data_IF_019401720844
#
_entry.id   IF_019401720844
#
_cell.length_a   1.000
_cell.length_b   1.000
_cell.length_c   1.000
_cell.angle_alpha   90.00
_cell.angle_beta   90.00
_cell.angle_gamma   90.00
#
_symmetry.space_group_name_H-M   'P 1'
#
loop_
_entity.id
_entity.type
_entity.pdbx_description
1 polymer ?
#
# COMPACT_ATOMS: atom_id res chain seq x y z
N UNK A 1 13.79 -18.47 -20.41
CA UNK A 1 13.57 -18.28 -18.58
C UNK A 1 12.05 -18.07 -18.07
N UNK A 2 11.76 -18.76 -16.87
CA UNK A 2 10.44 -18.49 -16.58
C UNK A 2 10.75 -18.46 -14.97
N UNK A 3 9.32 -17.52 -14.93
CA UNK A 3 9.43 -16.76 -13.62
C UNK A 3 7.96 -17.45 -13.20
N UNK A 4 8.19 -17.87 -11.63
CA UNK A 4 6.88 -18.34 -10.65
C UNK A 4 6.56 -16.94 -9.67
N UNK A 5 5.17 -16.75 -10.09
CA UNK A 5 4.98 -15.46 -8.42
C UNK A 5 3.69 -16.94 -7.97
N UNK A 6 4.17 -16.73 -6.26
CA UNK A 6 3.16 -17.25 -5.58
C UNK A 6 2.93 -16.21 -4.81
N UNK A 7 1.39 -15.83 -4.55
CA UNK A 7 0.47 -14.82 -3.82
C UNK A 7 -0.55 -16.06 -3.78
N UNK A 8 -1.16 -15.61 -2.84
CA UNK A 8 -2.76 -15.45 -1.53
C UNK A 8 -3.44 -14.53 -2.57
N UNK A 9 -3.17 -13.37 -3.41
CA UNK A 9 -4.12 -12.58 -3.73
C UNK A 9 -4.01 -12.08 -5.43
N UNK A 10 -4.89 -12.70 -6.00
CA UNK A 10 -5.21 -12.26 -7.15
C UNK A 10 -5.46 -10.99 -7.66
N UNK A 11 -4.73 -10.31 -8.19
CA UNK A 11 -4.05 -9.25 -8.87
C UNK A 11 -5.35 -8.60 -9.61
N UNK A 12 -6.15 -9.19 -10.07
CA UNK A 12 -7.38 -8.03 -10.84
C UNK A 12 -8.75 -8.48 -9.79
N UNK A 13 -9.58 -7.38 -10.43
CA UNK A 13 -8.86 -6.37 -11.19
C UNK A 13 -8.08 -5.64 -9.81
N UNK A 14 -7.74 -4.24 -10.44
CA UNK A 14 -6.57 -3.40 -9.64
C UNK A 14 -7.23 -2.68 -8.95
N UNK A 15 -8.13 -2.88 -8.06
CA UNK A 15 -8.45 -1.62 -7.50
C UNK A 15 -7.87 -1.65 -6.00
N UNK A 16 -6.93 -2.24 -5.58
CA UNK A 16 -6.07 -1.81 -4.24
C UNK A 16 -4.43 -1.91 -4.62
N UNK A 17 -3.70 -1.16 -3.82
CA UNK A 17 -2.60 -0.78 -3.79
C UNK A 17 -1.63 -2.24 -4.05
N UNK A 18 -1.90 -2.93 -3.35
CA UNK A 18 -0.93 -4.65 -3.69
C UNK A 18 -1.48 -5.23 -4.83
N UNK A 19 -2.52 -5.05 -4.90
CA UNK A 19 -2.78 -5.90 -6.69
C UNK A 19 -2.22 -4.79 -7.81
N UNK A 20 -2.30 -3.49 -7.70
CA UNK A 20 -1.56 -2.83 -8.58
C UNK A 20 -0.16 -3.16 -8.83
N UNK A 21 0.70 -3.49 -7.80
CA UNK A 21 1.86 -4.06 -7.74
C UNK A 21 2.23 -5.06 -8.43
N UNK A 22 1.34 -6.16 -7.81
CA UNK A 22 1.48 -7.66 -8.56
C UNK A 22 1.28 -7.94 -9.70
N UNK A 23 0.14 -7.19 -10.34
CA UNK A 23 -0.26 -6.66 -11.60
C UNK A 23 1.22 -6.33 -12.47
N UNK A 24 1.91 -5.22 -12.19
CA UNK A 24 2.42 -4.78 -12.50
C UNK A 24 3.98 -5.36 -12.82
N UNK A 25 4.41 -6.29 -12.25
CA UNK A 25 5.32 -7.66 -12.03
C UNK A 25 4.62 -8.09 -12.88
N UNK A 26 3.39 -8.88 -13.20
CA UNK A 26 2.95 -9.60 -14.64
C UNK A 26 3.04 -9.16 -15.58
N UNK A 27 3.32 -7.82 -16.27
CA UNK A 27 3.19 -6.72 -17.05
C UNK A 27 4.30 -6.83 -17.83
N UNK A 28 5.63 -6.68 -16.47
CA UNK A 28 6.83 -6.72 -16.94
C UNK A 28 7.16 -7.92 -17.02
N UNK A 29 7.24 -9.15 -16.53
CA UNK A 29 7.68 -10.64 -16.94
C UNK A 29 6.84 -10.68 -18.29
N UNK A 30 5.58 -10.31 -18.62
CA UNK A 30 5.24 -10.60 -19.84
C UNK A 30 6.00 -10.22 -20.74
N UNK A 31 5.91 -9.07 -20.60
CA UNK A 31 6.66 -8.04 -21.36
C UNK A 31 8.11 -8.83 -21.61
N UNK A 32 8.92 -8.89 -21.10
CA UNK A 32 10.03 -9.45 -21.34
C UNK A 32 10.44 -11.08 -21.76
N UNK A 33 9.23 -12.30 -21.39
CA UNK A 33 9.81 -13.05 -21.61
C UNK A 33 8.14 -13.74 -22.42
N UNK A 34 6.94 -12.96 -22.43
CA UNK A 34 6.64 -13.74 -22.95
C UNK A 34 5.41 -14.90 -21.82
N UNK A 35 4.04 -14.41 -22.09
CA UNK A 35 3.03 -15.26 -21.33
C UNK A 35 3.29 -16.49 -20.92
N UNK A 36 3.79 -17.06 -21.42
CA UNK A 36 3.94 -18.97 -21.51
C UNK A 36 5.06 -19.41 -20.29
N UNK A 37 5.82 -17.60 -20.02
CA UNK A 37 7.21 -18.39 -19.29
C UNK A 37 7.28 -17.41 -18.18
N UNK A 38 5.66 -17.36 -17.71
CA UNK A 38 5.20 -16.08 -16.39
C UNK A 38 4.13 -17.17 -15.98
N UNK A 39 4.38 -17.86 -14.56
CA UNK A 39 3.61 -18.65 -14.00
C UNK A 39 3.22 -17.72 -12.95
N UNK A 40 1.64 -18.14 -12.53
CA UNK A 40 0.77 -17.66 -11.03
C UNK A 40 0.26 -18.56 -10.18
N UNK A 41 0.55 -18.77 -9.37
CA UNK A 41 0.36 -19.61 -8.23
C UNK A 41 -0.33 -19.15 -7.09
N UNK A 42 -1.47 -19.22 -7.25
CA UNK A 42 -2.75 -18.15 -6.28
C UNK A 42 -2.81 -19.54 -5.59
N UNK A 43 -2.90 -19.01 -4.25
CA UNK A 43 -3.31 -20.05 -2.99
C UNK A 43 -4.67 -19.62 -2.62
N UNK A 44 -5.33 -20.44 -2.67
CA UNK A 44 -6.75 -20.22 -2.15
C UNK A 44 -7.51 -19.51 -2.51
N UNK A 45 -7.65 -19.14 -3.87
CA UNK A 45 -8.16 -18.59 -4.67
C UNK A 45 -9.06 -19.12 -6.03
N UNK A 46 -9.81 -18.61 -6.58
CA UNK A 46 -10.25 -18.59 -8.01
C UNK A 46 -10.64 -17.73 -8.48
N UNK A 47 -9.76 -17.52 -10.00
CA UNK A 47 -9.35 -15.94 -10.40
C UNK A 47 -11.16 -15.45 -11.07
N UNK A 48 -11.16 -14.15 -10.85
CA UNK A 48 -12.45 -13.29 -10.80
C UNK A 48 -12.40 -13.36 -12.85
N UNK A 49 -11.37 -13.43 -13.52
CA UNK A 49 -11.37 -12.60 -14.77
C UNK A 49 -10.16 -13.34 -15.50
N UNK A 50 -10.13 -13.61 -16.20
CA UNK A 50 -9.10 -13.82 -17.42
C UNK A 50 -8.13 -13.40 -17.34
N UNK A 51 -6.61 -14.61 -16.72
CA UNK A 51 -5.36 -14.13 -16.15
C UNK A 51 -4.62 -13.94 -17.54
N UNK A 52 -3.78 -12.70 -17.33
CA UNK A 52 -3.16 -12.36 -18.81
C UNK A 52 -1.72 -13.18 -19.36
N UNK A 53 -1.39 -14.52 -17.62
CA UNK A 53 -0.35 -15.54 -17.48
C UNK A 53 -0.69 -16.62 -17.37
N UNK A 54 0.43 -18.03 -16.95
CA UNK A 54 0.05 -19.07 -16.66
C UNK A 54 -0.43 -18.93 -15.39
N UNK A 55 -2.03 -19.20 -15.11
CA UNK A 55 -2.05 -19.27 -14.01
C UNK A 55 -2.60 -21.23 -13.01
N UNK A 56 -2.14 -20.89 -12.18
CA UNK A 56 -2.02 -22.59 -11.38
C UNK A 56 -2.90 -22.26 -10.02
N UNK A 57 -4.38 -22.57 -9.88
CA UNK A 57 -4.79 -22.56 -8.60
C UNK A 57 -4.00 -23.40 -7.93
N UNK A 58 -4.37 -22.96 -6.37
CA UNK A 58 -3.77 -23.85 -5.23
C UNK A 58 -4.95 -24.07 -4.21
N UNK A 59 -5.00 -24.97 -3.85
CA UNK A 59 -6.00 -25.05 -2.61
C UNK A 59 -5.90 -23.86 -1.26
N UNK A 60 -6.88 -24.04 -0.86
CA UNK A 60 -6.83 -22.96 0.39
C UNK A 60 -6.53 -23.71 1.75
N UNK A 61 -5.88 -23.48 2.63
CA UNK A 61 -5.90 -24.32 3.84
C UNK A 61 -7.70 -24.39 4.50
N UNK A 62 -7.36 -26.15 5.15
CA UNK A 62 -8.49 -26.22 5.50
C UNK A 62 -8.50 -25.60 7.45
N UNK A 63 -9.81 -25.32 7.46
CA UNK A 63 -10.24 -24.61 8.42
C UNK A 63 -9.68 -25.24 10.38
N UNK A 64 -9.60 -26.54 9.72
CA UNK A 64 -8.94 -27.28 10.63
C UNK A 64 -7.51 -26.97 11.17
N UNK A 65 -6.76 -27.64 9.59
CA UNK A 65 -5.13 -26.77 9.18
C UNK A 65 -5.09 -25.43 9.79
N UNK A 66 -5.89 -24.87 9.50
CA UNK A 66 -5.15 -23.22 9.56
C UNK A 66 -5.29 -22.87 11.46
N UNK A 67 -6.62 -23.32 12.17
CA UNK A 67 -6.53 -23.69 13.62
C UNK A 67 -5.65 -24.47 14.44
N UNK A 68 -5.08 -25.32 13.65
CA UNK A 68 -4.21 -26.30 14.19
C UNK A 68 -2.41 -25.62 14.30
N UNK A 69 -2.48 -24.87 12.51
CA UNK A 69 -1.60 -24.05 12.23
C UNK A 69 -1.06 -22.89 13.65
N UNK A 70 -2.22 -21.84 13.95
CA UNK A 70 -2.37 -21.10 14.71
C UNK A 70 -1.71 -21.62 15.90
N UNK A 71 -2.24 -22.78 16.19
CA UNK A 71 -1.84 -23.33 17.88
C UNK A 71 -0.80 -23.34 18.08
N UNK A 72 0.01 -23.78 16.99
CA UNK A 72 1.34 -24.35 17.72
C UNK A 72 2.15 -23.46 16.89
N UNK A 73 2.02 -22.48 16.33
CA UNK A 73 3.12 -21.71 15.31
C UNK A 73 3.08 -20.51 16.24
N UNK A 74 1.88 -20.10 16.23
CA UNK A 74 1.64 -18.33 16.70
C UNK A 74 2.45 -18.08 18.22
N UNK A 75 2.27 -19.19 19.54
CA UNK A 75 2.33 -18.92 20.65
C UNK A 75 4.18 -19.55 20.79
N UNK A 76 4.88 -20.48 19.72
CA UNK A 76 6.08 -20.97 19.74
C UNK A 76 7.08 -19.48 18.85
N UNK A 77 6.28 -18.22 18.43
CA UNK A 77 7.08 -17.52 17.92
C UNK A 77 7.44 -17.53 16.56
N UNK A 78 6.93 -18.68 16.04
CA UNK A 78 6.98 -19.10 14.85
C UNK A 78 6.80 -18.15 13.69
N UNK A 79 5.47 -17.32 13.67
CA UNK A 79 4.78 -17.32 12.58
C UNK A 79 3.76 -16.81 13.12
N UNK A 80 3.21 -15.24 12.68
CA UNK A 80 2.64 -14.54 12.36
C UNK A 80 0.92 -15.22 12.12
N UNK A 81 -0.07 -14.69 13.27
CA UNK A 81 -1.29 -15.08 12.81
C UNK A 81 -1.85 -15.48 10.98
N UNK A 82 -1.69 -14.33 10.53
CA UNK A 82 -2.00 -14.46 9.43
C UNK A 82 -0.68 -14.98 8.62
N UNK A 83 -0.14 -15.39 8.43
CA UNK A 83 1.42 -16.54 8.15
C UNK A 83 0.52 -18.05 8.64
N UNK A 84 -0.13 -17.97 9.58
CA UNK A 84 -0.60 -19.41 10.54
C UNK A 84 -1.88 -19.73 9.97
N UNK A 85 -2.62 -18.70 9.56
CA UNK A 85 -4.46 -19.26 8.99
C UNK A 85 -4.12 -19.24 7.33
N UNK A 86 -2.84 -19.14 6.88
CA UNK A 86 -2.49 -19.10 5.35
C UNK A 86 -1.93 -20.58 5.23
N UNK A 87 -1.29 -21.20 6.33
CA UNK A 87 -0.63 -22.56 6.46
C UNK A 87 -1.26 -23.85 6.65
N UNK A 88 -1.03 -24.40 5.45
CA UNK A 88 -1.05 -26.51 5.59
C UNK A 88 0.14 -26.85 4.95
N UNK A 89 0.09 -28.35 5.74
CA UNK A 89 1.50 -28.73 5.20
C UNK A 89 0.87 -29.60 3.16
N UNK A 90 -0.40 -29.39 3.05
CA UNK A 90 -1.34 -29.57 1.78
C UNK A 90 -1.08 -28.37 0.64
N UNK A 91 -0.66 -27.07 1.33
CA UNK A 91 -0.67 -26.24 0.12
C UNK A 91 0.80 -26.15 0.10
N UNK A 92 1.99 -26.62 1.13
CA UNK A 92 2.46 -26.58 0.96
C UNK A 92 3.45 -27.67 0.36
N UNK A 93 2.99 -29.23 0.04
CA UNK A 93 3.03 -29.87 -0.85
C UNK A 93 2.34 -29.29 -2.06
N UNK A 94 1.35 -28.95 -2.49
CA UNK A 94 0.93 -28.33 -3.99
C UNK A 94 1.79 -27.59 -4.25
N UNK A 95 2.42 -26.00 -3.45
CA UNK A 95 3.58 -25.52 -4.48
C UNK A 95 4.59 -26.07 -4.59
N UNK A 96 5.26 -26.97 -3.68
CA UNK A 96 6.47 -27.40 -4.19
C UNK A 96 6.22 -28.04 -5.26
N UNK A 97 5.59 -29.24 -5.59
CA UNK A 97 5.00 -30.60 -6.50
C UNK A 97 4.58 -29.68 -7.86
N UNK A 98 4.20 -27.77 -7.53
CA UNK A 98 3.88 -27.18 -9.03
C UNK A 98 5.27 -26.67 -9.16
N UNK A 99 6.12 -26.03 -8.62
CA UNK A 99 7.31 -25.19 -8.83
C UNK A 99 8.23 -26.58 -9.79
N UNK A 100 8.13 -28.05 -8.50
CA UNK A 100 8.95 -28.58 -9.58
C UNK A 100 9.14 -29.10 -10.88
N UNK A 101 7.54 -28.89 -11.22
CA UNK A 101 7.02 -29.67 -12.58
C UNK A 101 7.21 -28.32 -13.43
N UNK A 102 7.12 -27.04 -13.05
CA UNK A 102 7.40 -25.73 -13.74
C UNK A 102 8.77 -25.63 -14.03
N UNK A 103 9.96 -26.20 -12.72
CA UNK A 103 11.22 -25.38 -13.03
C UNK A 103 11.49 -24.61 -13.23
N UNK A 104 10.99 -23.25 -12.16
CA UNK A 104 11.58 -22.57 -12.47
C UNK A 104 13.02 -21.39 -12.32
N UNK A 105 13.03 -20.36 -13.17
CA UNK A 105 14.51 -19.98 -13.25
C UNK A 105 14.59 -18.82 -11.84
N UNK A 106 13.41 -18.28 -11.59
CA UNK A 106 12.98 -16.98 -10.78
C UNK A 106 11.83 -17.54 -10.11
N UNK A 107 11.61 -17.49 -8.64
CA UNK A 107 10.67 -17.76 -7.65
C UNK A 107 10.20 -16.34 -6.72
N UNK A 108 9.52 -15.59 -6.57
CA UNK A 108 8.98 -14.58 -5.95
C UNK A 108 7.88 -14.98 -5.12
N UNK A 109 7.87 -14.80 -4.21
CA UNK A 109 7.19 -14.97 -2.58
C UNK A 109 6.22 -13.32 -2.52
N UNK A 110 4.99 -13.40 -2.67
CA UNK A 110 4.24 -12.28 -2.09
C UNK A 110 4.14 -12.34 -0.21
N UNK A 111 5.41 -11.82 0.40
CA UNK A 111 4.62 -11.46 1.55
C UNK A 111 5.53 -12.69 2.36
N UNK A 112 5.64 -11.83 3.81
CA UNK A 112 5.94 -13.20 4.87
C UNK A 112 4.75 -14.49 4.75
N UNK A 113 4.21 -14.12 4.31
CA UNK A 113 2.54 -15.25 4.31
C UNK A 113 3.35 -16.37 3.05
N UNK A 114 3.68 -15.97 1.84
CA UNK A 114 4.37 -16.96 1.07
C UNK A 114 5.65 -17.27 1.02
N UNK A 115 6.29 -16.15 1.55
CA UNK A 115 7.48 -16.84 2.06
C UNK A 115 8.21 -18.12 3.19
N UNK A 116 6.57 -18.34 3.50
CA UNK A 116 6.82 -19.33 4.70
C UNK A 116 6.47 -20.74 3.61
N UNK A 117 6.53 -20.57 2.33
CA UNK A 117 6.45 -21.94 1.82
C UNK A 117 7.74 -22.22 0.80
N UNK A 118 8.68 -21.33 0.95
CA UNK A 118 9.87 -21.35 0.29
C UNK A 118 10.95 -22.81 0.85
N UNK A 119 11.42 -23.23 -0.43
CA UNK A 119 12.48 -24.22 -0.04
C UNK A 119 13.88 -23.74 0.18
N UNK A 120 14.55 -24.09 0.95
CA UNK A 120 16.44 -23.16 1.51
C UNK A 120 16.64 -23.99 0.12
N UNK A 121 16.69 -25.81 -0.22
CA UNK A 121 17.45 -25.82 -1.33
C UNK A 121 17.38 -24.87 -2.68
N UNK A 122 16.44 -23.85 -2.72
CA UNK A 122 16.29 -23.26 -3.73
C UNK A 122 16.84 -21.77 -3.95
N UNK A 123 17.36 -21.45 -2.56
CA UNK A 123 17.40 -19.84 -2.07
C UNK A 123 18.27 -19.49 -2.78
N UNK A 124 18.83 -19.57 -3.98
CA UNK A 124 19.98 -18.88 -4.81
C UNK A 124 18.81 -17.98 -6.19
N UNK A 125 17.82 -18.64 -6.21
CA UNK A 125 16.81 -18.35 -7.45
C UNK A 125 15.31 -17.56 -6.74
N UNK A 126 15.51 -17.73 -5.39
CA UNK A 126 14.41 -17.27 -4.45
C UNK A 126 14.25 -15.88 -4.38
N UNK A 127 13.07 -14.86 -4.33
CA UNK A 127 12.77 -13.86 -4.01
C UNK A 127 12.10 -13.55 -2.80
N UNK A 128 12.26 -12.50 -2.03
CA UNK A 128 10.88 -12.28 -1.73
C UNK A 128 9.95 -10.57 -1.61
N UNK A 129 9.01 -10.65 -1.80
CA UNK A 129 8.01 -8.93 -2.60
C UNK A 129 7.47 -9.19 -0.98
N UNK A 130 8.02 -8.43 0.26
CA UNK A 130 7.38 -8.22 1.41
C UNK A 130 6.40 -7.12 1.38
N UNK A 131 5.87 -6.27 0.33
CA UNK A 131 5.47 -5.09 0.11
C UNK A 131 5.66 -3.72 1.25
N UNK A 132 5.19 -3.98 2.42
CA UNK A 132 5.57 -2.96 3.18
C UNK A 132 5.92 -4.01 4.69
N UNK A 133 6.35 -2.61 5.56
CA UNK A 133 6.83 -3.56 6.64
C UNK A 133 5.55 -3.81 7.81
N UNK A 134 4.99 -5.02 7.73
CA UNK A 134 3.57 -5.46 8.84
C UNK A 134 3.90 -4.88 9.99
N UNK A 135 5.13 -5.74 10.22
CA UNK A 135 5.89 -4.98 11.88
C UNK A 135 5.60 -3.03 12.35
N UNK A 136 5.97 -2.51 10.99
CA UNK A 136 6.09 -1.10 10.91
C UNK A 136 4.38 -0.80 11.21
N UNK A 137 3.76 -1.06 10.27
CA UNK A 137 2.46 -0.99 10.00
C UNK A 137 1.89 -0.91 10.97
N UNK A 138 1.88 -1.92 11.85
CA UNK A 138 1.14 -2.33 13.62
C UNK A 138 1.47 -1.95 14.45
N UNK A 139 3.01 -1.46 14.56
CA UNK A 139 3.57 -0.42 15.13
C UNK A 139 2.70 1.17 15.19
N UNK A 140 3.19 1.68 13.72
CA UNK A 140 2.55 2.84 13.41
C UNK A 140 0.93 2.82 14.08
N UNK A 141 0.23 1.95 13.64
CA UNK A 141 -0.95 2.05 14.62
C UNK A 141 -1.92 1.90 15.81
N UNK A 142 -0.80 1.51 16.43
CA UNK A 142 -0.22 1.60 18.05
C UNK A 142 -0.13 2.88 18.61
N UNK A 143 0.67 3.50 17.83
CA UNK A 143 1.07 4.98 17.97
C UNK A 143 -0.17 5.42 18.22
N UNK A 144 -0.48 5.55 16.49
CA UNK A 144 -1.43 6.05 16.16
C UNK A 144 -2.85 6.10 17.67
N UNK A 145 -3.15 5.37 18.23
CA UNK A 145 -4.28 5.27 18.94
C UNK A 145 -3.74 5.54 20.22
N UNK A 146 -2.21 5.25 20.42
CA UNK A 146 -2.16 6.03 21.49
C UNK A 146 -2.24 7.71 22.13
N UNK A 147 -1.82 8.36 20.70
CA UNK A 147 -1.83 9.69 20.26
C UNK A 147 -3.00 9.95 19.81
N UNK A 148 -4.25 9.44 19.62
CA UNK A 148 -5.20 9.54 18.81
C UNK A 148 -6.34 8.82 19.64
N UNK A 149 -7.14 9.45 20.53
CA UNK A 149 -8.00 8.52 21.23
C UNK A 149 -9.61 8.26 20.42
N UNK A 150 -9.54 9.23 19.46
CA UNK A 150 -10.71 8.78 18.63
C UNK A 150 -10.25 8.03 17.62
N UNK A 151 -9.17 7.87 16.96
CA UNK A 151 -8.83 6.24 16.37
C UNK A 151 -9.25 5.34 16.52
N UNK A 152 -10.09 4.52 15.37
CA UNK A 152 -10.51 3.40 15.52
C UNK A 152 -9.92 2.11 14.79
N UNK A 153 -9.48 1.30 15.77
CA UNK A 153 -7.76 0.63 14.43
C UNK A 153 -8.92 -0.62 14.62
N UNK A 154 -8.75 -1.26 13.52
CA UNK A 154 -9.20 -2.90 13.17
C UNK A 154 -8.26 -3.92 12.99
N UNK A 155 -7.34 -4.14 13.94
CA UNK A 155 -5.90 -5.15 13.82
C UNK A 155 -6.28 -6.13 12.78
N UNK A 156 -7.01 -7.05 12.75
CA UNK A 156 -7.57 -7.89 11.86
C UNK A 156 -7.59 -7.56 10.34
N UNK A 157 -8.23 -6.39 9.95
CA UNK A 157 -8.63 -6.25 8.58
C UNK A 157 -9.81 -7.30 8.25
N UNK A 158 -9.24 -7.39 6.90
CA UNK A 158 -10.17 -8.88 6.21
C UNK A 158 -10.17 -9.89 7.18
N UNK A 159 -8.96 -10.21 7.91
CA UNK A 159 -8.93 -11.49 8.68
C UNK A 159 -10.39 -11.79 10.28
N UNK A 160 -10.71 -10.53 10.09
CA UNK A 160 -12.26 -10.69 11.05
C UNK A 160 -13.06 -11.35 10.87
N UNK A 161 -13.24 -11.32 9.16
CA UNK A 161 -14.16 -12.52 8.92
C UNK A 161 -14.36 -14.28 9.57
N UNK A 162 -12.73 -14.37 9.83
CA UNK A 162 -12.49 -15.61 10.62
C UNK A 162 -12.37 -15.84 12.14
N UNK A 163 -12.84 -15.24 12.65
CA UNK A 163 -12.93 -14.47 14.33
C UNK A 163 -14.63 -15.38 14.05
N UNK A 164 -15.01 -16.19 15.33
CA UNK A 164 -15.80 -17.42 15.17
C UNK A 164 -17.27 -15.92 15.87
N UNK A 165 -18.28 -15.97 15.67
CA UNK A 165 -19.08 -14.81 15.80
C UNK A 165 -19.39 -15.09 17.86
N UNK A 166 -19.28 -15.46 18.47
CA UNK A 166 -19.32 -16.16 19.66
C UNK A 166 -18.00 -14.83 20.56
N UNK A 167 -16.71 -14.83 19.78
CA UNK A 167 -15.50 -14.26 20.41
C UNK A 167 -15.22 -12.38 19.66
N UNK A 168 -16.19 -12.18 18.75
CA UNK A 168 -16.03 -10.96 18.24
C UNK A 168 -16.28 -9.50 19.11
N UNK A 169 -17.09 -9.77 20.06
CA UNK A 169 -17.49 -8.79 21.19
C UNK A 169 -16.32 -9.04 22.04
N UNK A 170 -15.31 -9.29 22.76
CA UNK A 170 -14.43 -9.38 22.65
C UNK A 170 -12.95 -9.02 21.95
N UNK A 171 -13.00 -9.07 20.71
CA UNK A 171 -12.08 -9.01 19.77
C UNK A 171 -12.65 -7.30 19.31
N UNK A 172 -13.71 -6.45 19.33
CA UNK A 172 -13.91 -5.18 19.43
C UNK A 172 -13.59 -4.38 20.45
N UNK A 173 -12.86 -5.27 21.48
CA UNK A 173 -12.79 -4.13 22.94
C UNK A 173 -10.90 -3.47 22.70
N UNK A 174 -10.62 -2.85 23.25
CA UNK A 174 -9.83 -2.00 22.80
C UNK A 174 -8.14 -2.67 23.37
N UNK A 175 -8.53 -2.79 24.69
CA UNK A 175 -7.79 -3.71 25.28
C UNK A 175 -6.53 -5.21 24.65
N UNK A 176 -7.93 -6.01 24.22
CA UNK A 176 -7.78 -7.22 23.37
C UNK A 176 -6.80 -6.49 22.01
N UNK A 177 -7.27 -5.74 21.18
CA UNK A 177 -7.25 -5.11 19.87
C UNK A 177 -5.85 -5.15 20.42
N UNK A 178 -5.28 -4.49 21.06
CA UNK A 178 -3.71 -3.60 21.47
C UNK A 178 -2.74 -5.05 21.39
N UNK A 179 -3.51 -5.81 22.69
CA UNK A 179 -2.30 -6.83 22.91
C UNK A 179 -2.17 -7.62 21.50
N UNK A 180 -3.32 -7.89 20.48
CA UNK A 180 -2.95 -8.31 19.24
C UNK A 180 -2.22 -7.99 18.22
N UNK A 181 -2.31 -6.41 17.84
CA UNK A 181 -1.36 -5.67 17.49
C UNK A 181 0.16 -6.12 17.74
N UNK A 182 0.72 -5.54 19.22
CA UNK A 182 1.53 -5.74 19.60
C UNK A 182 2.52 -7.51 19.28
N UNK A 183 1.46 -8.52 19.61
CA UNK A 183 2.24 -9.55 19.45
C UNK A 183 2.11 -9.47 17.82
N UNK A 184 1.48 -9.81 17.00
CA UNK A 184 1.57 -9.60 16.05
C UNK A 184 3.00 -8.37 15.04
N UNK A 185 2.61 -7.45 15.56
CA UNK A 185 4.01 -6.55 15.46
C UNK A 185 5.54 -7.19 15.68
N UNK A 186 5.64 -7.76 17.33
CA UNK A 186 6.33 -8.78 17.25
C UNK A 186 6.62 -10.14 16.55
N UNK A 187 5.73 -11.03 16.72
CA UNK A 187 5.87 -12.24 15.28
C UNK A 187 6.60 -11.18 13.89
N UNK A 188 5.22 -10.37 13.32
CA UNK A 188 5.89 -9.73 11.58
C UNK A 188 7.23 -9.61 11.56
N UNK A 189 7.85 -8.79 13.16
CA UNK A 189 9.32 -8.25 13.00
C UNK A 189 10.41 -9.59 12.42
N UNK A 190 10.05 -10.67 13.52
CA UNK A 190 10.88 -11.65 13.31
C UNK A 190 10.39 -12.45 12.35
N UNK A 191 9.47 -13.10 11.31
CA UNK A 191 9.31 -13.40 10.10
C UNK A 191 9.89 -12.55 8.98
N UNK A 192 9.93 -10.91 9.17
CA UNK A 192 10.73 -9.88 7.78
C UNK A 192 12.15 -10.09 8.40
N UNK A 193 12.33 -10.28 9.32
CA UNK A 193 14.10 -10.31 9.56
C UNK A 193 14.59 -11.83 8.93
N UNK A 194 13.65 -12.73 9.15
CA UNK A 194 14.01 -14.76 9.10
C UNK A 194 13.98 -14.01 6.95
N UNK A 195 13.08 -13.75 6.15
CA UNK A 195 12.91 -13.75 4.99
C UNK A 195 13.96 -12.50 4.62
N UNK A 196 14.49 -11.41 5.17
CA UNK A 196 15.61 -10.75 4.95
C UNK A 196 16.98 -11.38 4.52
N UNK A 197 16.81 -12.47 5.79
CA UNK A 197 18.34 -13.11 6.10
C UNK A 197 18.51 -14.35 5.18
N UNK A 198 17.44 -15.17 4.17
CA UNK A 198 16.80 -16.20 4.17
C UNK A 198 17.16 -16.13 2.20
N UNK A 199 16.09 -14.59 2.10
CA UNK A 199 15.86 -14.45 0.55
C UNK A 199 17.23 -14.56 -0.22
N UNK A 200 17.60 -14.64 -1.43
CA UNK A 200 18.58 -13.97 -1.71
C UNK A 200 18.51 -12.32 -2.22
N UNK A 201 17.08 -11.81 -2.42
CA UNK A 201 16.60 -10.40 -2.76
C UNK A 201 15.17 -10.31 -1.75
N UNK A 202 15.12 -9.08 -1.06
CA UNK A 202 13.64 -8.42 -0.52
C UNK A 202 13.53 -7.14 -1.19
N UNK A 203 12.25 -7.25 -1.52
CA UNK A 203 11.62 -6.31 -2.50
C UNK A 203 10.41 -5.17 -1.44
N UNK A 204 11.09 -3.97 -1.47
CA UNK A 204 9.52 -3.59 -0.48
C UNK A 204 8.99 -2.41 -1.59
N UNK A 205 8.26 -1.27 -1.48
CA UNK A 205 7.54 -0.22 -2.03
C UNK A 205 8.21 0.69 -1.62
N UNK A 206 8.60 0.61 -0.66
CA UNK A 206 9.21 2.40 0.24
C UNK A 206 10.86 2.01 0.32
N UNK A 207 11.80 3.11 -0.02
CA UNK A 207 13.06 3.14 0.23
C UNK A 207 13.18 2.78 1.57
N UNK A 208 12.64 4.29 2.54
CA UNK A 208 12.73 4.24 3.82
C UNK A 208 12.68 2.79 4.43
N UNK A 209 11.45 2.10 3.86
CA UNK A 209 11.24 1.01 4.62
C UNK A 209 12.38 -0.19 4.06
N UNK A 210 12.45 -0.34 3.57
CA UNK A 210 13.85 -1.03 2.41
C UNK A 210 15.53 -0.98 3.30
N UNK A 211 15.78 0.56 3.68
CA UNK A 211 16.91 0.23 4.35
C UNK A 211 17.00 0.37 5.61
N UNK A 212 15.27 0.43 6.50
CA UNK A 212 15.25 0.70 7.84
C UNK A 212 15.56 -0.97 7.88
N UNK A 213 14.86 -2.24 7.27
CA UNK A 213 14.81 -3.80 6.99
C UNK A 213 16.63 -3.82 7.29
N UNK A 214 16.80 -3.64 6.25
CA UNK A 214 18.45 -3.37 6.13
C UNK A 214 19.47 -3.27 7.17
N UNK A 215 19.12 -2.62 7.88
CA UNK A 215 19.97 -1.66 9.05
C UNK A 215 19.42 -2.47 9.98
N UNK A 216 17.96 -3.04 10.04
CA UNK A 216 17.56 -4.06 11.42
C UNK A 216 18.48 -5.55 11.17
N UNK A 217 18.25 -6.24 9.91
CA UNK A 217 19.16 -7.14 10.07
C UNK A 217 20.98 -6.98 9.77
N UNK A 218 21.44 -5.61 9.86
CA UNK A 218 23.05 -5.81 9.19
C UNK A 218 23.82 -6.86 10.20
N UNK A 219 23.93 -6.45 11.73
CA UNK A 219 24.19 -7.06 12.78
C UNK A 219 24.05 -8.77 12.51
N UNK A 220 23.22 -9.81 11.53
CA UNK A 220 23.12 -10.79 11.98
C UNK A 220 23.59 -11.34 10.62
N UNK A 221 23.64 -11.07 9.12
CA UNK A 221 23.61 -11.15 7.85
C UNK A 221 23.78 -9.79 6.81
N UNK A 222 24.10 -10.21 5.87
CA UNK A 222 24.07 -9.45 4.97
C UNK A 222 22.83 -9.81 4.15
N UNK A 223 21.82 -8.92 3.94
CA UNK A 223 20.50 -8.63 3.39
C UNK A 223 20.92 -8.02 2.10
N UNK A 224 19.96 -8.24 0.98
CA UNK A 224 19.90 -7.57 -0.05
C UNK A 224 18.36 -7.02 -0.18
N UNK A 225 18.19 -5.77 0.50
CA UNK A 225 16.74 -5.44 0.43
C UNK A 225 16.83 -3.67 -0.38
N UNK A 226 15.91 -4.00 -1.40
CA UNK A 226 15.35 -3.02 -2.54
C UNK A 226 14.50 -2.73 -2.37
N UNK A 227 14.38 -0.79 -2.94
CA UNK A 227 12.69 -0.83 -3.08
C UNK A 227 12.22 -1.31 -4.55
N UNK A 228 11.08 -0.80 -5.10
CA UNK A 228 10.73 -1.20 -6.21
C UNK A 228 9.40 -0.19 -6.46
N UNK A 229 9.61 0.60 -7.15
CA UNK A 229 8.14 1.37 -7.53
C UNK A 229 7.08 0.49 -8.17
N UNK A 230 5.56 1.00 -7.20
CA UNK A 230 4.79 0.04 -8.25
C UNK A 230 4.41 1.07 -9.94
N UNK A 231 4.20 -0.37 -10.85
CA UNK A 231 3.60 0.03 -12.21
C UNK A 231 2.24 0.64 -12.09
N UNK A 232 2.26 1.78 -11.89
CA UNK A 232 0.80 2.89 -12.59
C UNK A 232 0.07 2.80 -13.56
N UNK A 233 -0.66 2.40 -14.06
CA UNK A 233 -1.20 2.90 -15.44
C UNK A 233 -1.22 4.88 -15.64
N UNK A 234 -0.48 4.62 -16.27
CA UNK A 234 -0.05 6.35 -16.60
C UNK A 234 -1.55 7.63 -17.01
N UNK A 235 -1.61 8.05 -16.13
CA UNK A 235 -3.25 8.80 -16.02
C UNK A 235 -2.84 9.85 -17.48
N UNK A 236 -4.26 9.56 -18.08
CA UNK A 236 -4.39 10.66 -19.28
C UNK A 236 -3.79 11.99 -19.08
N UNK A 237 -2.54 12.36 -19.46
CA UNK A 237 -2.06 13.78 -19.02
C UNK A 237 -3.00 14.70 -20.21
N UNK A 238 -3.42 15.73 -19.09
CA UNK A 238 -4.13 16.92 -19.85
C UNK A 238 -3.18 17.86 -19.56
N UNK A 239 -2.54 18.65 -19.82
CA UNK A 239 -2.02 19.93 -19.72
C UNK A 239 -3.14 21.01 -18.28
N UNK A 240 -2.50 20.97 -17.19
CA UNK A 240 -3.30 21.64 -16.19
C UNK A 240 -3.62 23.14 -16.60
N UNK A 241 -5.17 23.54 -16.73
CA UNK A 241 -5.44 24.74 -16.63
C UNK A 241 -6.14 25.19 -15.55
N UNK A 242 -5.04 25.32 -14.51
CA UNK A 242 -5.24 26.19 -13.13
C UNK A 242 -5.55 27.46 -13.10
N UNK A 243 -6.86 28.03 -12.91
CA UNK A 243 -6.89 29.53 -12.51
C UNK A 243 -6.86 30.24 -11.12
N UNK A 244 -6.25 29.57 -10.17
CA UNK A 244 -6.38 30.38 -8.72
C UNK A 244 -7.68 29.96 -8.27
N UNK A 245 -8.59 29.21 -8.63
CA UNK A 245 -9.16 28.67 -7.67
C UNK A 245 -9.48 27.36 -6.55
N UNK A 246 -9.38 28.14 -5.02
CA UNK A 246 -9.04 27.24 -3.84
C UNK A 246 -9.51 26.31 -3.88
N UNK A 247 -9.69 25.52 -4.65
CA UNK A 247 -10.38 24.01 -4.82
C UNK A 247 -9.17 23.26 -4.45
N UNK A 248 -9.45 22.02 -3.80
CA UNK A 248 -8.43 20.92 -3.38
C UNK A 248 -9.82 19.51 -3.55
N UNK A 249 -8.82 18.28 -3.57
CA UNK A 249 -9.03 17.02 -3.88
C UNK A 249 -8.55 16.44 -3.27
N UNK A 250 -9.19 15.68 -2.26
CA UNK A 250 -8.87 14.49 -1.44
C UNK A 250 -9.08 12.85 -2.24
N UNK A 251 -8.46 12.01 -2.36
CA UNK A 251 -8.68 10.89 -3.42
C UNK A 251 -8.54 9.48 -2.17
N UNK A 252 -9.41 8.34 -2.20
CA UNK A 252 -9.30 7.29 -1.27
C UNK A 252 -10.55 6.47 -1.37
N UNK A 253 -10.25 5.05 -1.37
CA UNK A 253 -11.41 4.55 -1.10
C UNK A 253 -11.87 4.18 0.87
N UNK A 254 -13.02 5.49 1.29
CA UNK A 254 -13.12 6.20 2.46
C UNK A 254 -13.40 4.59 3.66
N UNK A 255 -14.04 3.63 3.52
CA UNK A 255 -13.46 2.28 3.99
C UNK A 255 -12.52 2.05 4.54
N UNK A 256 -11.49 2.57 4.13
CA UNK A 256 -9.59 2.04 4.62
C UNK A 256 -9.56 3.32 6.07
N UNK A 257 -9.38 2.52 7.20
CA UNK A 257 -9.33 3.65 8.47
C UNK A 257 -8.26 4.51 8.42
N UNK A 258 -7.07 4.40 7.69
CA UNK A 258 -6.12 5.80 7.39
C UNK A 258 -6.59 6.43 6.51
N UNK A 259 -7.60 6.31 5.63
CA UNK A 259 -8.14 7.55 4.56
C UNK A 259 -9.28 8.18 5.51
N UNK A 260 -10.24 6.80 6.29
CA UNK A 260 -11.51 7.86 6.97
C UNK A 260 -11.17 8.68 7.88
N UNK A 261 -10.18 7.98 8.68
CA UNK A 261 -9.67 9.13 9.86
C UNK A 261 -8.81 10.02 9.20
N UNK A 262 -8.10 10.08 8.11
CA UNK A 262 -7.46 11.46 7.62
C UNK A 262 -8.10 12.38 7.04
N UNK A 263 -9.53 12.24 6.32
CA UNK A 263 -10.27 13.21 6.13
C UNK A 263 -11.01 13.80 7.11
N UNK A 264 -11.58 12.79 8.16
CA UNK A 264 -12.11 13.25 9.31
C UNK A 264 -11.22 14.13 10.57
N UNK A 265 -10.47 13.73 10.78
CA UNK A 265 -9.20 14.35 11.21
C UNK A 265 -8.65 16.07 10.65
N UNK A 266 -8.91 15.66 9.20
CA UNK A 266 -8.63 16.64 8.50
C UNK A 266 -9.19 17.99 8.36
N UNK A 267 -10.71 17.75 8.60
CA UNK A 267 -11.71 18.48 8.47
C UNK A 267 -12.05 18.80 9.67
N UNK A 268 -11.98 18.08 10.86
CA UNK A 268 -11.78 18.79 12.20
C UNK A 268 -10.74 19.34 12.63
N UNK A 269 -9.19 19.45 12.58
CA UNK A 269 -8.45 20.09 12.91
C UNK A 269 -7.97 20.82 12.31
N UNK A 270 -7.73 20.90 11.05
CA UNK A 270 -7.64 21.42 9.84
C UNK A 270 -7.82 22.66 9.44
N UNK A 271 -9.19 22.11 8.83
CA UNK A 271 -9.94 22.92 7.63
C UNK A 271 -10.80 24.23 8.29
N UNK A 272 -11.04 24.09 9.70
CA UNK A 272 -11.45 25.47 10.16
C UNK A 272 -10.29 26.79 10.05
N UNK A 273 -9.25 26.10 9.83
CA UNK A 273 -7.62 27.14 9.94
C UNK A 273 -7.62 27.44 8.55
N UNK A 274 -7.41 26.38 7.28
CA UNK A 274 -8.35 26.63 6.41
C UNK A 274 -8.98 28.00 5.87
N UNK A 275 -10.41 27.44 6.39
CA UNK A 275 -11.03 28.77 6.10
C UNK A 275 -11.42 30.00 6.27
N UNK A 276 -10.32 30.19 8.11
CA UNK A 276 -10.42 31.48 8.57
C UNK A 276 -8.91 32.31 7.61
N UNK A 277 -8.05 31.59 6.86
CA UNK A 277 -7.17 32.07 6.33
C UNK A 277 -8.09 32.39 4.48
N UNK A 278 -8.38 30.93 4.38
CA UNK A 278 -9.37 31.16 2.63
C UNK A 278 -10.81 30.93 2.85
N UNK A 279 -11.72 31.95 3.07
CA UNK A 279 -12.80 31.81 3.26
C UNK A 279 -13.52 31.24 2.28
N UNK A 280 -12.81 31.09 0.56
CA UNK A 280 -13.52 30.79 -0.36
C UNK A 280 -12.77 29.14 -1.02
N UNK A 281 -12.24 28.75 0.02
CA UNK A 281 -11.49 27.11 0.08
C UNK A 281 -12.67 26.39 -0.29
N UNK A 282 -12.53 25.24 -0.79
CA UNK A 282 -13.52 24.05 -1.41
C UNK A 282 -12.61 22.81 -1.13
N UNK A 283 -13.31 21.69 -0.72
CA UNK A 283 -12.65 20.51 -0.50
C UNK A 283 -13.25 19.81 -1.00
N UNK A 284 -12.89 19.09 -2.21
CA UNK A 284 -13.37 17.60 -3.03
C UNK A 284 -12.93 16.36 -2.10
N UNK A 285 -13.94 15.82 -1.80
CA UNK A 285 -13.45 14.60 -1.31
C UNK A 285 -14.35 13.70 -1.94
N UNK A 286 -13.71 12.75 -2.80
CA UNK A 286 -13.58 11.33 -3.93
C UNK A 286 -13.45 10.31 -3.47
N UNK A 287 -14.21 9.03 -3.38
CA UNK A 287 -14.24 7.73 -2.94
C UNK A 287 -15.47 7.00 -2.45
N UNK A 288 -15.17 5.85 -2.62
CA UNK A 288 -16.21 5.29 -2.43
C UNK A 288 -16.53 4.48 -0.80
N UNK A 289 -17.51 4.30 -0.10
CA UNK A 289 -17.66 3.78 0.75
C UNK A 289 -17.95 4.41 2.33
N UNK A 290 -17.85 5.68 2.09
CA UNK A 290 -17.94 6.87 3.05
C UNK A 290 -18.79 6.20 4.45
N UNK A 291 -18.26 6.31 5.75
CA UNK A 291 -19.53 6.42 6.66
C UNK A 291 -20.09 6.82 7.14
N UNK A 292 -20.91 6.50 7.42
CA UNK A 292 -22.00 7.40 8.14
C UNK A 292 -21.38 8.72 8.88
N UNK A 293 -20.64 8.23 10.06
CA UNK A 293 -19.80 9.53 10.73
C UNK A 293 -18.92 10.67 9.89
N UNK A 294 -18.36 10.02 9.38
CA UNK A 294 -17.63 11.16 8.12
C UNK A 294 -18.19 11.83 7.51
N UNK A 295 -19.83 11.28 7.18
CA UNK A 295 -20.86 11.93 5.92
C UNK A 295 -21.19 13.35 6.75
N UNK A 296 -21.31 12.90 8.29
CA UNK A 296 -22.16 13.53 9.10
C UNK A 296 -20.88 14.69 9.43
N UNK A 297 -19.61 14.47 9.73
CA UNK A 297 -18.61 15.90 9.81
C UNK A 297 -18.36 16.31 8.46
N UNK A 298 -18.69 15.85 7.22
CA UNK A 298 -18.19 16.88 6.16
C UNK A 298 -19.49 17.93 6.17
N UNK A 299 -20.88 17.51 6.20
CA UNK A 299 -22.06 18.47 6.22
C UNK A 299 -22.33 19.05 7.31
N UNK A 300 -21.32 19.59 8.23
CA UNK A 300 -20.87 20.86 9.12
C UNK A 300 -20.36 21.73 7.97
N UNK A 301 -19.58 21.55 7.33
CA UNK A 301 -19.23 22.46 6.33
C UNK A 301 -19.49 22.64 5.06
N UNK A 302 -20.94 22.66 5.40
CA UNK A 302 -21.74 22.54 3.71
C UNK A 302 -21.29 23.86 2.89
N UNK A 303 -21.00 23.92 1.80
CA UNK A 303 -21.08 24.65 0.81
C UNK A 303 -19.46 24.90 0.97
N UNK A 304 -18.70 24.22 1.59
CA UNK A 304 -16.92 24.49 1.36
C UNK A 304 -16.61 22.87 1.24
N UNK A 305 -17.29 22.04 1.56
CA UNK A 305 -17.08 20.80 1.33
C UNK A 305 -18.00 19.77 1.12
N UNK A 306 -17.70 18.73 -0.73
CA UNK A 306 -18.63 17.83 -1.20
C UNK A 306 -17.81 16.54 -1.04
N UNK A 307 -18.99 15.41 -1.56
CA UNK A 307 -18.50 14.44 -1.13
C UNK A 307 -19.15 13.81 -2.57
N UNK A 308 -18.40 13.56 -3.72
CA UNK A 308 -18.74 12.87 -4.86
C UNK A 308 -18.92 11.45 -5.00
N UNK A 309 -18.40 10.59 -4.14
CA UNK A 309 -18.46 9.11 -4.03
C UNK A 309 -17.66 8.56 -5.40
N UNK A 310 -17.86 7.20 -6.01
CA UNK A 310 -16.56 7.26 -6.85
C UNK A 310 -16.79 8.02 -8.08
N UNK A 311 -15.85 8.47 -8.74
CA UNK A 311 -15.61 9.48 -10.23
C UNK A 311 -14.70 8.52 -11.25
N UNK A 312 -15.27 7.96 -12.32
CA UNK A 312 -14.78 7.26 -13.02
C UNK A 312 -13.76 8.09 -13.62
N UNK A 313 -13.91 9.30 -14.46
CA UNK A 313 -12.70 9.98 -15.04
C UNK A 313 -12.24 10.91 -14.08
N UNK A 314 -10.98 10.97 -13.35
CA UNK A 314 -10.33 11.71 -12.24
C UNK A 314 -9.92 13.22 -13.70
N UNK A 315 -10.01 13.24 -15.12
CA UNK A 315 -8.82 14.18 -15.64
C UNK A 315 -9.12 15.73 -15.07
N UNK A 316 -10.92 16.27 -15.48
CA UNK A 316 -11.25 17.13 -14.86
C UNK A 316 -11.15 18.02 -13.72
N UNK A 317 -11.45 16.87 -13.19
CA UNK A 317 -11.29 17.00 -11.68
C UNK A 317 -9.81 17.66 -10.94
N UNK A 318 -8.84 16.75 -11.16
CA UNK A 318 -7.33 16.85 -11.18
C UNK A 318 -6.69 17.99 -12.09
N UNK A 319 -7.67 18.12 -13.26
CA UNK A 319 -6.74 19.43 -14.06
C UNK A 319 -7.25 20.94 -13.21
N UNK A 320 -8.08 21.24 -12.71
CA UNK A 320 -8.09 22.29 -11.88
C UNK A 320 -8.16 22.41 -10.79
N UNK A 321 -7.99 21.47 -10.16
CA UNK A 321 -7.63 21.56 -8.93
C UNK A 321 -6.15 22.31 -8.19
N UNK A 322 -6.22 23.22 -6.96
CA UNK A 322 -5.26 23.40 -6.45
C UNK A 322 -3.82 22.40 -6.40
N UNK A 323 -4.20 21.60 -5.46
CA UNK A 323 -3.97 20.54 -4.87
C UNK A 323 -4.62 19.07 -4.25
N UNK A 324 -3.99 18.27 -4.09
CA UNK A 324 -4.17 17.04 -3.45
C UNK A 324 -4.04 17.22 -2.12
N UNK A 325 -4.80 16.80 -1.11
CA UNK A 325 -4.47 16.82 0.23
C UNK A 325 -4.46 15.38 0.42
N UNK A 326 -3.42 15.16 0.84
CA UNK A 326 -3.29 13.40 1.90
C UNK A 326 -2.73 13.89 3.03
N UNK A 327 -3.57 14.04 4.16
CA UNK A 327 -3.73 14.10 5.56
C UNK A 327 -3.66 12.45 5.99
N UNK A 328 -2.78 12.16 6.46
CA UNK A 328 -3.13 11.04 7.17
C UNK A 328 -2.03 11.20 8.31
N UNK A 329 -2.94 10.15 9.82
CA UNK A 329 -2.20 10.56 11.00
C UNK A 329 -1.43 8.72 11.38
N UNK A 330 -1.95 7.65 10.29
CA UNK A 330 -1.08 6.34 10.16
C UNK A 330 -1.51 5.88 8.85
N UNK A 331 -0.27 5.09 8.88
CA UNK A 331 -0.24 4.08 7.26
C UNK A 331 1.03 3.34 7.19
N UNK A 332 1.23 3.09 5.75
CA UNK A 332 2.33 2.33 5.85
C UNK A 332 2.36 2.14 4.19
N UNK A 333 3.68 1.03 3.63
CA UNK A 333 3.80 1.61 2.07
C UNK A 333 3.49 3.07 1.69
N UNK A 334 3.13 3.00 0.08
CA UNK A 334 3.02 3.89 -0.53
C UNK A 334 2.18 4.15 -1.44
N UNK A 335 1.62 5.18 -1.54
CA UNK A 335 0.42 5.87 -1.06
C UNK A 335 -0.29 6.51 -2.68
N UNK A 336 -0.73 5.18 -3.75
CA UNK A 336 -1.12 5.21 -4.84
C UNK A 336 -1.49 6.96 -5.59
N UNK A 337 -2.18 7.16 -4.15
CA UNK A 337 -3.09 8.62 -5.30
C UNK A 337 -2.17 9.50 -4.98
N UNK A 338 -1.02 9.38 -4.09
CA UNK A 338 0.05 10.10 -4.80
C UNK A 338 0.74 9.97 -5.74
N UNK A 339 0.56 9.08 -6.05
CA UNK A 339 1.25 8.75 -7.62
C UNK A 339 -0.01 9.11 -8.79
N UNK A 340 -0.85 8.64 -8.88
CA UNK A 340 -2.12 9.60 -9.24
C UNK A 340 -1.85 10.95 -9.24
N UNK A 341 -1.63 11.71 -8.64
CA UNK A 341 -1.44 13.27 -8.45
C UNK A 341 -0.45 13.32 -9.58
N UNK A 342 0.68 13.29 -8.82
CA UNK A 342 2.37 13.49 -9.41
C UNK A 342 1.84 13.07 -11.07
N UNK A 343 1.55 12.09 -11.42
CA UNK A 343 1.18 11.90 -12.95
C UNK A 343 0.59 12.61 -13.56
N UNK A 344 -0.74 13.19 -12.72
CA UNK A 344 -1.54 14.55 -13.83
C UNK A 344 -1.35 15.83 -13.64
N UNK A 345 0.22 15.82 -12.76
CA UNK A 345 1.42 17.33 -12.83
C UNK A 345 0.41 17.91 -11.36
N UNK A 346 -0.31 17.49 -10.98
CA UNK A 346 -1.67 17.80 -9.28
C UNK A 346 -0.18 18.23 -8.34
N UNK A 347 -0.08 19.12 -7.48
CA UNK A 347 1.01 19.45 -6.72
C UNK A 347 0.50 18.76 -5.52
N UNK A 348 1.19 17.74 -4.30
CA UNK A 348 0.50 17.87 -3.34
C UNK A 348 1.11 18.16 -2.02
N UNK A 349 -0.21 18.02 -0.97
CA UNK A 349 0.00 18.70 0.56
C UNK A 349 -0.14 17.29 1.00
N UNK A 350 0.58 17.13 2.05
CA UNK A 350 0.96 15.40 2.70
C UNK A 350 1.41 15.69 4.24
N UNK A 351 1.18 15.21 5.07
CA UNK A 351 1.20 14.92 6.29
C UNK A 351 3.03 14.03 6.17
N UNK A 352 4.07 14.28 7.02
CA UNK A 352 4.88 13.38 7.23
C UNK A 352 4.81 11.91 6.63
N UNK A 353 3.73 11.47 7.62
CA UNK A 353 3.26 9.95 7.30
C UNK A 353 2.72 9.76 5.78
N UNK A 354 2.00 10.28 5.72
CA UNK A 354 1.14 10.53 3.86
C UNK A 354 2.52 10.55 2.75
N UNK A 355 3.29 11.51 3.39
CA UNK A 355 4.42 11.70 2.56
C UNK A 355 5.51 10.41 2.15
N UNK A 356 5.29 9.69 2.94
CA UNK A 356 6.58 8.13 3.62
C UNK A 356 6.76 7.59 2.40
N UNK A 357 7.99 7.34 1.86
CA UNK A 357 8.10 6.64 0.43
C UNK A 357 8.41 7.74 -0.72
N UNK A 358 8.15 9.36 -0.79
CA UNK A 358 7.97 9.81 -1.45
C UNK A 358 9.68 11.21 -1.56
N UNK A 359 9.80 11.60 -2.78
CA UNK A 359 10.54 12.57 -2.68
C UNK A 359 9.92 13.62 -2.70
N UNK A 360 10.09 14.61 -1.27
CA UNK A 360 9.47 16.07 -1.02
C UNK A 360 9.94 17.07 -1.14
N UNK A 361 9.21 18.34 -1.20
CA UNK A 361 10.29 20.11 -1.24
C UNK A 361 9.15 20.03 -3.08
N UNK A 362 9.45 21.13 -3.04
CA UNK A 362 8.70 22.50 -4.19
C UNK A 362 9.28 21.40 -5.43
N UNK A 363 10.67 21.06 -5.61
CA UNK A 363 11.26 20.49 -6.77
C UNK A 363 10.44 19.20 -7.14
N UNK A 364 10.21 18.48 -6.05
CA UNK A 364 9.38 17.10 -6.36
C UNK A 364 7.86 17.44 -6.26
N UNK A 365 6.89 18.38 -6.23
CA UNK A 365 5.76 18.61 -6.00
C UNK A 365 4.95 18.32 -5.06
N UNK A 366 5.72 17.81 -3.85
CA UNK A 366 4.98 17.69 -2.46
C UNK A 366 5.61 18.09 -1.52
N UNK A 367 4.75 18.99 -0.85
CA UNK A 367 4.90 19.52 0.32
C UNK A 367 4.87 19.28 1.83
N UNK A 368 5.40 19.16 2.70
CA UNK A 368 4.92 18.27 4.02
C UNK A 368 4.83 19.26 4.57
N UNK A 369 3.38 19.12 5.45
CA UNK A 369 2.90 20.19 6.73
C UNK A 369 2.23 19.00 7.64
N UNK A 370 2.40 18.98 8.84
CA UNK A 370 1.78 18.44 9.98
C UNK A 370 1.36 19.39 10.77
N UNK A 371 1.06 20.09 10.57
CA UNK A 371 -0.07 21.51 11.26
C UNK A 371 -0.69 21.97 10.81
N UNK A 372 -2.19 22.36 11.59
CA UNK A 372 -2.92 23.00 10.67
C UNK A 372 -2.61 24.15 10.19
N UNK A 373 -1.32 24.92 10.67
CA UNK A 373 -1.06 26.17 10.09
C UNK A 373 -0.44 26.16 8.93
N UNK A 374 0.61 25.29 8.76
CA UNK A 374 1.20 24.43 7.61
C UNK A 374 0.23 24.29 6.85
N UNK A 375 -0.50 23.35 6.88
CA UNK A 375 -1.46 22.66 6.10
C UNK A 375 -1.94 24.65 5.41
N UNK A 376 -2.67 25.30 5.53
CA UNK A 376 -3.19 26.17 5.75
C UNK A 376 -2.49 27.30 4.68
N UNK A 377 -1.21 27.38 5.24
CA UNK A 377 0.58 27.87 4.15
C UNK A 377 0.23 27.23 3.06
N UNK A 378 0.43 26.21 2.99
CA UNK A 378 0.89 25.42 1.43
C UNK A 378 -0.46 25.19 0.70
N UNK A 379 -1.35 25.33 1.39
CA UNK A 379 -2.86 25.09 0.40
C UNK A 379 -2.64 27.18 -0.23
N UNK A 380 -2.72 27.65 0.71
CA UNK A 380 -2.86 29.55 0.44
C UNK A 380 -1.63 29.67 -0.89
N UNK A 381 -0.04 28.93 -0.71
CA UNK A 381 0.66 29.07 -1.83
C UNK A 381 0.44 28.48 -3.16
N UNK A 382 -0.27 27.33 -3.16
CA UNK A 382 -0.66 26.76 -4.27
C UNK A 382 -1.97 27.41 -4.87
N UNK A 383 -2.38 28.19 -4.16
CA UNK A 383 -3.65 29.36 -5.04
C UNK A 383 -2.78 30.67 -5.96
N UNK A 384 -1.82 30.67 -5.61
CA UNK A 384 -1.02 31.22 -6.73
C UNK A 384 -0.65 30.72 -7.86
N UNK A 385 -1.17 31.06 -9.08
CA UNK A 385 -1.23 30.26 -10.14
C UNK A 385 0.34 30.12 -11.01
N UNK A 386 1.54 30.68 -10.46
CA UNK A 386 2.75 30.66 -11.09
C UNK A 386 3.42 29.34 -10.15
N UNK A 387 3.39 29.69 -9.11
CA UNK A 387 3.66 28.77 -7.74
C UNK A 387 3.12 27.34 -8.00
N UNK A 388 2.27 27.25 -8.39
CA UNK A 388 0.99 26.03 -8.98
C UNK A 388 1.77 25.30 -10.12
N UNK A 389 1.63 26.15 -11.21
CA UNK A 389 2.48 25.48 -12.21
C UNK A 389 4.04 25.40 -12.06
N UNK A 390 5.22 26.04 -11.38
CA UNK A 390 6.23 25.59 -11.02
C UNK A 390 6.10 24.29 -10.05
N UNK A 391 5.16 23.94 -9.60
CA UNK A 391 5.16 22.84 -8.61
C UNK A 391 4.39 21.42 -9.41
N UNK A 392 3.37 22.03 -9.90
CA UNK A 392 2.90 20.70 -11.01
C UNK A 392 3.86 20.25 -12.48
N UNK A 393 5.12 21.17 -12.48
CA UNK A 393 5.84 20.94 -13.80
C UNK A 393 6.50 19.82 -12.63
N UNK A 394 7.40 20.33 -11.26
CA UNK A 394 8.20 19.33 -10.86
C UNK A 394 6.97 17.81 -10.18
N UNK A 395 6.08 17.95 -9.82
CA UNK A 395 5.07 16.80 -9.79
C UNK A 395 5.41 15.59 -10.81
N UNK A 396 5.10 16.53 -12.05
CA UNK A 396 5.04 15.68 -13.08
C UNK A 396 6.64 15.02 -12.98
N UNK A 397 7.41 16.05 -13.44
CA UNK A 397 9.13 15.70 -13.19
C UNK A 397 9.02 13.85 -12.54
N UNK A 398 9.40 14.68 -11.05
CA UNK A 398 9.05 13.66 -10.44
C UNK A 398 8.45 12.11 -10.78
N UNK A 399 7.25 11.92 -11.36
CA UNK A 399 6.49 10.84 -11.92
C UNK A 399 7.11 10.54 -13.18
N UNK A 400 8.08 11.27 -14.02
CA UNK A 400 8.74 10.67 -15.14
C UNK A 400 9.67 9.54 -14.90
N UNK A 401 10.38 10.50 -13.71
CA UNK A 401 12.06 9.67 -13.62
C UNK A 401 11.40 8.68 -12.73
N UNK A 402 10.51 8.55 -11.77
CA UNK A 402 10.45 7.13 -10.37
C UNK A 402 8.94 6.43 -11.02
N UNK A 403 8.07 6.98 -11.56
CA UNK A 403 6.80 6.07 -11.88
C UNK A 403 6.71 5.79 -13.34
N UNK A 404 7.14 6.48 -14.13
CA UNK A 404 6.74 6.38 -15.59
C UNK A 404 7.01 4.71 -15.77
N UNK A 405 6.34 3.98 -16.79
CA UNK A 405 6.70 2.50 -17.40
C UNK A 405 8.57 2.47 -17.28
N UNK A 406 8.85 3.05 -18.23
CA UNK A 406 10.14 3.04 -18.86
C UNK A 406 10.83 3.26 -17.55
N UNK A 407 11.20 4.15 -16.60
CA UNK A 407 11.82 4.17 -14.74
C UNK A 407 11.12 3.31 -14.26
N UNK A 408 10.19 2.96 -14.29
CA UNK A 408 10.21 1.24 -13.37
C UNK A 408 10.73 0.34 -13.93
N UNK A 409 10.01 -0.10 -14.95
CA UNK A 409 10.99 -1.40 -16.25
C UNK A 409 12.31 -1.24 -15.74
N UNK A 410 12.75 0.11 -16.20
CA UNK A 410 14.60 0.47 -15.59
C UNK A 410 14.87 -0.71 -14.30
N UNK A 411 14.18 -0.13 -13.41
CA UNK A 411 14.06 -0.36 -11.84
C UNK A 411 14.18 -2.19 -11.84
N UNK A 412 12.78 -2.63 -12.50
CA UNK A 412 12.44 -4.22 -12.31
C UNK A 412 13.63 -4.51 -12.96
N UNK A 413 14.53 -4.63 -14.17
CA UNK A 413 15.55 -4.95 -14.54
C UNK A 413 16.51 -5.02 -13.64
N UNK A 414 16.80 -4.28 -12.78
CA UNK A 414 18.07 -4.39 -11.93
C UNK A 414 17.45 -5.31 -10.33
N UNK A 415 16.07 -4.80 -10.43
CA UNK A 415 15.72 -5.57 -9.19
C UNK A 415 15.66 -7.13 -9.68
N UNK A 416 15.02 -7.80 -10.49
CA UNK A 416 14.98 -9.24 -10.89
C UNK A 416 16.17 -9.77 -11.71
N UNK A 417 17.37 -8.63 -11.86
CA UNK A 417 18.07 -9.81 -12.61
C UNK A 417 17.94 -10.43 -13.70
N UNK A 418 17.03 -10.29 -14.78
CA UNK A 418 16.57 -11.45 -15.46
C UNK A 418 18.22 -11.16 -16.29
N UNK A 419 18.63 -12.44 -17.13
CA UNK A 419 19.94 -13.23 -17.57
C UNK A 419 19.31 -13.22 -18.89
#
# INVERSE_FOLDING_TARGET
MSVTLVSAVDPFPTDAGKKVVLAGFLEYFRDRLGPQDVHYLLVGGQPQSEFPVTLHPLPRPSRKAALTAVARRVPTGRATLQESLLYSPEVQRAVQMTLERIGPDLEIYDTIRMAQYADEAHADRQLCYLDDLFSERYTAMLDAADRYPDVTIRPLGNFAEHVPRRLRPLADSKLPQRALLRMEATLARRSEDRAALRFRRNLLVNDGEAARLAARVANRGSADVIAVPPLVKPPQYRQRQYGGAPDFVFLGLLSLPHNEDGVRSFLTDVWPTVLTRMPRARLRIIGRDCSPELAEVAERFGGSVTREGYVDDLTEVLSSAAGLINHLRFGSGIKLKVIEALGRGLPVISTSVGADGFATGREHGVLVADHATQFAEAMAELTDPGRNREMSDSARGQFETTYARDAVFACYDKAFALR
#
